data_IF_060339876890
#
_entry.id   IF_060339876890
#
_cell.length_a   1.000
_cell.length_b   1.000
_cell.length_c   1.000
_cell.angle_alpha   90.00
_cell.angle_beta   90.00
_cell.angle_gamma   90.00
#
_symmetry.space_group_name_H-M   'P 1'
#
loop_
_entity.id
_entity.type
_entity.pdbx_description
1 polymer ?
#
# COMPACT_ATOMS: atom_id res chain seq x y z
N UNK A 1 7.21 3.01 0.06
CA UNK A 1 6.79 1.91 -0.78
C UNK A 1 5.60 1.36 -0.16
N UNK A 2 4.61 0.76 -1.30
CA UNK A 2 3.39 0.03 -0.86
C UNK A 2 3.90 -1.31 -0.44
N UNK A 3 3.32 -1.68 0.50
CA UNK A 3 3.61 -2.90 1.40
C UNK A 3 3.14 -3.51 2.50
N UNK A 4 3.93 -4.61 3.69
CA UNK A 4 2.82 -4.79 4.33
C UNK A 4 3.21 -3.25 5.82
N UNK A 5 4.70 -2.82 5.61
CA UNK A 5 4.86 -1.46 6.28
C UNK A 5 3.48 -0.43 5.97
N UNK A 6 2.64 0.20 4.99
CA UNK A 6 1.34 0.98 5.28
C UNK A 6 0.16 0.26 5.92
N UNK A 7 0.23 -1.04 6.12
CA UNK A 7 -0.74 -2.00 6.91
C UNK A 7 -0.64 -1.64 8.41
N UNK A 8 0.59 -1.59 8.78
CA UNK A 8 1.31 -1.53 9.83
C UNK A 8 1.57 -0.25 10.78
N UNK A 9 1.41 0.97 10.14
CA UNK A 9 1.17 2.02 9.94
C UNK A 9 -0.31 2.17 10.24
N UNK A 10 -0.69 2.09 9.17
CA UNK A 10 -2.30 2.42 9.60
C UNK A 10 -2.47 1.72 10.76
N UNK A 11 -2.38 0.54 11.04
CA UNK A 11 -2.49 -0.10 12.36
C UNK A 11 -2.44 0.52 13.46
N UNK A 12 -1.16 1.28 13.80
CA UNK A 12 -0.62 2.32 14.55
C UNK A 12 -1.26 3.86 14.86
N UNK A 13 -2.26 3.70 13.48
CA UNK A 13 -2.87 5.25 13.15
C UNK A 13 -1.79 6.29 12.83
N UNK A 14 -0.47 5.77 12.48
CA UNK A 14 0.53 6.69 11.77
C UNK A 14 0.32 7.40 10.48
N UNK A 15 -0.41 8.68 10.38
CA UNK A 15 -0.19 9.42 9.17
C UNK A 15 1.18 9.56 8.15
N UNK A 16 1.11 8.76 7.07
CA UNK A 16 1.70 8.48 6.20
C UNK A 16 1.57 8.98 4.45
N UNK A 17 2.30 9.18 3.71
CA UNK A 17 2.62 9.00 2.52
C UNK A 17 3.15 7.66 1.53
N UNK A 18 2.23 7.50 0.48
CA UNK A 18 2.62 6.39 -0.40
C UNK A 18 3.09 6.88 -1.90
N UNK A 19 4.21 5.89 -1.86
CA UNK A 19 5.25 6.52 -2.95
C UNK A 19 5.38 4.96 -3.76
N UNK A 20 4.79 5.34 -4.72
CA UNK A 20 5.26 3.87 -6.07
C UNK A 20 5.83 3.97 -6.74
N UNK A 21 7.44 4.82 -7.43
CA UNK A 21 8.10 5.16 -8.11
C UNK A 21 8.11 3.84 -8.95
N UNK A 22 8.13 4.21 -10.23
CA UNK A 22 8.31 3.61 -11.59
C UNK A 22 9.38 3.87 -12.25
N UNK A 23 10.24 4.91 -11.53
CA UNK A 23 11.71 5.42 -12.33
C UNK A 23 12.57 5.19 -11.61
N UNK A 24 12.12 4.75 -10.69
CA UNK A 24 13.50 3.67 -10.08
C UNK A 24 13.58 2.02 -10.29
N UNK A 25 14.41 1.55 -10.88
CA UNK A 25 14.68 0.33 -11.27
C UNK A 25 14.14 -0.36 -9.43
N UNK A 26 13.64 -1.27 -9.68
CA UNK A 26 13.87 -2.30 -8.45
C UNK A 26 12.95 -1.96 -7.32
N UNK A 27 12.38 -0.41 -7.45
CA UNK A 27 11.30 0.24 -5.95
C UNK A 27 9.76 -0.39 -6.26
N UNK A 28 9.72 -0.87 -7.03
CA UNK A 28 8.32 -2.07 -6.82
C UNK A 28 8.81 -2.81 -7.06
N UNK A 29 8.51 -3.78 -6.14
CA UNK A 29 8.45 -5.34 -6.61
C UNK A 29 7.20 -5.89 -7.07
N UNK A 30 7.24 -6.74 -8.22
CA UNK A 30 6.01 -6.90 -8.93
C UNK A 30 5.90 -8.41 -9.01
N UNK A 31 4.79 -8.76 -7.83
CA UNK A 31 5.04 -10.31 -7.89
C UNK A 31 5.55 -11.49 -9.07
N UNK A 32 6.00 -12.61 -9.05
CA UNK A 32 6.01 -13.14 -10.33
C UNK A 32 7.16 -12.95 -11.36
N UNK A 33 7.65 -11.38 -10.75
CA UNK A 33 9.13 -11.43 -12.06
C UNK A 33 10.19 -10.97 -11.20
N UNK A 34 11.10 -12.35 -12.33
CA UNK A 34 12.26 -12.30 -12.18
C UNK A 34 13.11 -11.07 -11.89
N UNK A 35 13.99 -10.27 -10.61
CA UNK A 35 14.73 -9.44 -10.90
C UNK A 35 15.89 -9.24 -12.04
N UNK A 36 16.06 -10.45 -12.77
CA UNK A 36 16.96 -10.36 -13.97
C UNK A 36 16.41 -10.18 -15.03
N UNK A 37 15.51 -10.35 -15.23
CA UNK A 37 13.98 -9.56 -16.83
C UNK A 37 14.18 -7.84 -16.20
N UNK A 38 14.04 -8.03 -14.97
CA UNK A 38 14.00 -6.45 -14.83
C UNK A 38 15.38 -5.27 -15.31
N UNK A 39 16.65 -6.24 -15.45
CA UNK A 39 17.85 -5.51 -15.31
C UNK A 39 18.37 -5.66 -16.89
N UNK A 40 17.87 -6.27 -17.62
CA UNK A 40 18.39 -6.19 -19.43
C UNK A 40 17.58 -5.03 -19.81
N UNK A 41 18.47 -4.20 -20.63
CA UNK A 41 18.41 -3.06 -21.10
C UNK A 41 17.29 -3.03 -22.43
N UNK A 42 16.26 -2.02 -22.40
CA UNK A 42 15.33 -2.10 -23.38
C UNK A 42 14.29 -2.55 -23.55
N UNK A 43 14.51 -4.11 -22.09
CA UNK A 43 13.50 -4.94 -22.36
C UNK A 43 12.45 -4.70 -20.96
N UNK A 44 13.17 -3.93 -19.69
CA UNK A 44 13.45 -3.85 -18.45
C UNK A 44 12.08 -2.77 -18.58
N UNK A 45 12.08 -1.72 -19.24
CA UNK A 45 11.27 -0.48 -19.15
C UNK A 45 9.60 -1.06 -20.27
N UNK A 46 9.82 -1.62 -20.88
CA UNK A 46 8.49 -2.00 -21.83
C UNK A 46 7.82 -2.97 -20.95
N UNK A 47 8.15 -3.50 -20.29
CA UNK A 47 7.52 -4.61 -19.15
C UNK A 47 7.27 -3.54 -17.76
N UNK A 48 8.01 -2.83 -16.96
CA UNK A 48 7.68 -2.34 -16.05
C UNK A 48 6.82 -1.16 -16.67
N UNK A 49 6.43 -0.98 -17.49
CA UNK A 49 5.12 -0.04 -18.21
C UNK A 49 4.40 -0.99 -18.65
N UNK A 50 4.03 -2.10 -18.91
CA UNK A 50 3.13 -3.19 -18.76
C UNK A 50 2.42 -3.80 -17.57
N UNK A 51 3.95 -4.08 -16.77
CA UNK A 51 3.21 -4.49 -15.36
C UNK A 51 2.45 -3.18 -14.50
N UNK A 52 2.51 -1.92 -14.79
CA UNK A 52 2.22 -0.53 -14.38
C UNK A 52 0.98 -0.55 -14.51
N UNK A 53 0.82 -0.68 -15.71
CA UNK A 53 -0.60 -0.63 -16.50
C UNK A 53 -1.39 -1.48 -16.22
N UNK A 54 -0.83 -2.71 -15.73
CA UNK A 54 -2.17 -4.13 -15.09
C UNK A 54 -2.12 -3.48 -13.71
N UNK A 55 -1.02 -3.29 -12.95
CA UNK A 55 -1.95 -2.88 -11.44
C UNK A 55 -2.43 -1.41 -11.60
N UNK A 56 -2.47 -0.56 -12.19
CA UNK A 56 -3.12 0.31 -12.47
C UNK A 56 -4.74 -0.22 -12.93
N UNK A 57 -5.03 -1.13 -13.88
CA UNK A 57 -6.01 -1.49 -14.20
C UNK A 57 -6.70 -2.60 -12.97
N UNK A 58 -5.75 -3.32 -12.59
CA UNK A 58 -6.32 -4.43 -11.47
C UNK A 58 -6.75 -3.44 -10.11
N UNK A 59 -6.07 -2.51 -10.13
CA UNK A 59 -6.49 -2.25 -8.47
C UNK A 59 -6.51 0.06 -8.51
N UNK A 60 -7.41 0.21 -8.67
CA UNK A 60 -7.93 1.62 -8.13
C UNK A 60 -6.44 2.36 -7.40
N UNK A 61 -6.16 1.47 -6.43
CA UNK A 61 -5.33 2.57 -5.42
C UNK A 61 -3.92 0.93 -4.97
N UNK A 62 -3.01 1.52 -5.06
CA UNK A 62 -1.61 1.06 -4.74
C UNK A 62 -1.74 0.57 -3.28
N UNK A 63 -2.02 1.39 -2.45
CA UNK A 63 -1.99 0.76 -0.73
C UNK A 63 -3.03 0.04 -0.49
N UNK A 64 -2.62 -0.66 0.29
CA UNK A 64 -3.70 -1.91 0.56
C UNK A 64 -4.82 -1.33 1.95
N UNK A 65 -4.34 -0.11 2.18
CA UNK A 65 -4.87 0.69 3.43
C UNK A 65 -6.45 1.24 2.25
N UNK A 66 -5.75 2.01 1.33
CA UNK A 66 -6.71 2.97 0.37
C UNK A 66 -7.80 1.20 -0.27
N UNK A 67 -7.25 0.57 -0.65
CA UNK A 67 -8.18 -0.57 -1.25
C UNK A 67 -9.11 -1.08 -0.06
N UNK A 68 -8.41 -1.16 0.65
CA UNK A 68 -9.53 -1.74 1.90
C UNK A 68 -10.69 -0.87 2.03
N UNK A 69 -10.11 0.46 2.22
CA UNK A 69 -11.20 1.61 2.75
C UNK A 69 -12.08 1.90 1.29
N UNK A 70 -12.00 1.34 0.44
CA UNK A 70 -12.38 1.72 -1.46
C UNK A 70 -12.32 3.37 -1.11
N UNK A 71 -11.31 4.38 -0.79
CA UNK A 71 -11.37 5.92 -1.36
C UNK A 71 -9.48 5.70 -0.75
N UNK A 72 -9.26 7.19 -1.31
CA UNK A 72 -7.66 7.60 -0.51
C UNK A 72 -8.18 7.96 0.85
N UNK A 73 -6.97 7.73 1.84
CA UNK A 73 -7.16 8.22 3.36
C UNK A 73 -5.52 8.54 3.22
N UNK A 74 -4.87 7.95 2.64
CA UNK A 74 -3.31 8.08 2.69
C UNK A 74 -2.74 8.59 1.18
N UNK A 75 -2.33 9.63 1.07
CA UNK A 75 -1.93 10.04 -0.05
C UNK A 75 -1.18 8.93 -1.11
N UNK A 76 -1.35 8.74 -2.26
CA UNK A 76 -0.35 7.98 -3.29
C UNK A 76 0.07 8.75 -4.25
N UNK A 77 1.20 8.60 -4.49
CA UNK A 77 2.05 8.96 -5.68
C UNK A 77 2.79 8.07 -6.62
N UNK A 78 2.21 7.69 -7.70
CA UNK A 78 2.35 6.36 -8.32
C UNK A 78 3.15 6.75 -9.88
N UNK A 79 3.85 6.39 -10.18
CA UNK A 79 4.62 6.41 -11.32
C UNK A 79 5.75 7.23 -11.19
N UNK A 80 6.26 8.17 -12.26
CA UNK A 80 7.22 8.63 -12.32
C UNK A 80 7.49 10.39 -11.04
N UNK A 81 7.78 10.12 -9.67
CA UNK A 81 7.77 10.32 -8.38
C UNK A 81 9.36 11.34 -8.74
N UNK A 82 8.97 12.22 -8.65
CA UNK A 82 10.25 13.54 -8.43
C UNK A 82 10.08 13.71 -6.90
N UNK A 83 10.87 14.43 -6.18
CA UNK A 83 11.42 14.74 -4.41
C UNK A 83 10.20 15.68 -4.20
N UNK A 84 9.61 16.83 -5.48
CA UNK A 84 8.93 18.15 -5.14
C UNK A 84 7.51 17.29 -4.76
N UNK A 85 7.10 15.89 -5.84
CA UNK A 85 5.70 15.24 -5.23
C UNK A 85 5.32 14.81 -3.93
N UNK A 86 6.21 14.46 -3.64
CA UNK A 86 6.18 13.80 -2.05
C UNK A 86 6.06 14.85 -1.23
N UNK A 87 7.31 16.11 -0.92
CA UNK A 87 7.12 17.11 -0.46
C UNK A 87 6.00 17.81 0.12
N UNK A 88 4.98 18.13 -0.85
CA UNK A 88 3.97 18.63 -0.74
C UNK A 88 3.05 17.90 0.35
N UNK A 89 2.45 16.66 -0.24
CA UNK A 89 1.83 16.12 0.98
C UNK A 89 2.50 15.65 1.87
N UNK A 90 3.65 15.97 2.37
CA UNK A 90 4.09 15.50 3.77
C UNK A 90 4.59 16.55 4.51
N UNK A 91 4.96 17.93 4.23
CA UNK A 91 4.38 19.30 4.41
C UNK A 91 3.01 19.63 4.87
N UNK A 92 2.01 19.51 4.40
CA UNK A 92 0.50 19.37 4.83
C UNK A 92 0.17 18.58 5.71
N UNK A 93 0.34 17.32 6.00
CA UNK A 93 0.30 16.60 6.81
C UNK A 93 1.24 17.09 8.31
N UNK A 94 2.73 17.86 8.22
CA UNK A 94 3.20 17.90 9.29
C UNK A 94 2.99 19.54 9.51
N UNK A 95 1.92 20.45 9.11
CA UNK A 95 1.64 21.34 9.34
C UNK A 95 0.29 21.61 9.69
N UNK A 96 -0.10 20.24 9.51
CA UNK A 96 -1.79 20.32 9.85
C UNK A 96 -2.17 19.39 11.02
N UNK A 97 -2.39 19.59 12.14
CA UNK A 97 -2.97 18.58 13.05
C UNK A 97 -4.01 18.20 13.10
N UNK A 98 -5.08 18.81 12.45
CA UNK A 98 -6.45 17.98 12.48
C UNK A 98 -6.37 17.29 11.26
N UNK A 99 -5.93 17.18 10.43
CA UNK A 99 -5.48 16.75 9.27
C UNK A 99 -4.66 15.44 9.57
N UNK A 100 -3.88 15.32 10.38
CA UNK A 100 -3.10 14.01 10.64
C UNK A 100 -4.26 13.51 11.83
N UNK A 101 -4.89 13.73 12.83
CA UNK A 101 -5.66 13.38 13.81
C UNK A 101 -6.62 12.76 12.93
N UNK A 102 -7.65 13.09 12.12
CA UNK A 102 -8.46 12.73 11.07
C UNK A 102 -8.12 11.70 10.19
N UNK A 103 -6.91 11.74 9.47
CA UNK A 103 -6.15 10.79 8.80
C UNK A 103 -6.20 9.44 9.88
N UNK A 104 -5.44 9.29 11.01
CA UNK A 104 -5.16 8.74 11.97
C UNK A 104 -6.33 7.55 12.45
N UNK A 105 -7.35 8.45 12.93
CA UNK A 105 -8.46 8.15 12.84
C UNK A 105 -9.28 6.94 11.47
N UNK A 106 -8.96 7.32 10.36
CA UNK A 106 -9.88 6.55 9.28
C UNK A 106 -8.58 5.49 8.83
N UNK A 107 -7.59 5.93 9.15
CA UNK A 107 -6.47 4.54 9.26
C UNK A 107 -6.33 3.30 10.07
N UNK A 108 -6.86 3.64 11.09
CA UNK A 108 -7.36 2.95 12.13
C UNK A 108 -8.45 1.76 11.86
N UNK A 109 -9.76 2.98 11.39
CA UNK A 109 -11.16 2.17 11.46
C UNK A 109 -10.98 1.42 9.81
N UNK A 110 -10.06 1.76 9.12
CA UNK A 110 -9.69 0.72 7.74
C UNK A 110 -9.45 -0.38 7.71
N UNK A 111 -7.92 -0.37 8.74
CA UNK A 111 -7.24 -1.58 9.13
C UNK A 111 -8.31 -3.10 9.86
N UNK A 112 -9.17 -2.10 10.86
CA UNK A 112 -9.99 -2.49 11.82
C UNK A 112 -9.35 -2.78 13.08
N UNK A 113 -10.10 -4.20 13.50
CA UNK A 113 -9.66 -4.28 15.19
C UNK A 113 -8.69 -5.17 15.83
N UNK A 114 -7.95 -5.00 16.75
CA UNK A 114 -6.97 -6.14 16.91
C UNK A 114 -7.33 -7.73 17.08
N UNK A 115 -6.09 -8.46 17.02
CA UNK A 115 -7.03 -9.62 17.27
C UNK A 115 -7.39 -10.82 16.10
N UNK A 116 -6.53 -10.47 15.02
CA UNK A 116 -6.62 -11.08 14.08
C UNK A 116 -6.28 -12.75 13.95
N UNK A 117 -5.57 -12.70 14.26
CA UNK A 117 -4.72 -14.31 14.76
C UNK A 117 -6.13 -14.98 15.80
N UNK A 118 -6.32 -14.64 16.44
CA UNK A 118 -7.50 -15.28 17.57
C UNK A 118 -8.63 -15.09 16.75
N UNK A 119 -9.23 -14.48 15.59
CA UNK A 119 -10.26 -14.90 14.97
C UNK A 119 -9.64 -15.69 13.97
N UNK A 120 -8.54 -16.45 13.28
CA UNK A 120 -8.04 -16.93 12.69
C UNK A 120 -8.14 -18.43 13.13
N UNK A 121 -8.06 -18.35 14.52
CA UNK A 121 -7.21 -19.83 15.23
C UNK A 121 -8.81 -20.11 15.95
N UNK A 122 -10.22 -19.46 16.36
CA UNK A 122 -11.31 -19.78 16.26
C UNK A 122 -12.09 -20.10 15.65
N UNK A 123 -11.80 -19.78 13.86
CA UNK A 123 -12.63 -19.93 12.92
C UNK A 123 -12.04 -21.59 12.87
N UNK A 124 -10.54 -22.27 12.72
CA UNK A 124 -10.12 -23.20 12.35
C UNK A 124 -10.58 -24.06 13.18
N UNK A 125 -10.64 -23.67 15.28
CA UNK A 125 -11.55 -24.46 15.79
C UNK A 125 -13.33 -25.14 15.61
N UNK A 126 -13.93 -24.15 15.34
CA UNK A 126 -14.93 -24.45 14.69
C UNK A 126 -15.29 -25.17 13.57
N UNK A 127 -14.27 -25.10 12.78
CA UNK A 127 -14.43 -26.32 11.12
C UNK A 127 -13.69 -27.56 11.50
N UNK A 128 -12.63 -27.48 12.81
CA UNK A 128 -12.65 -28.89 13.10
C UNK A 128 -13.27 -29.98 14.13
N UNK A 129 -14.00 -28.71 14.80
CA UNK A 129 -14.85 -29.64 15.59
C UNK A 129 -16.47 -29.99 14.47
N UNK A 130 -16.67 -29.08 13.65
CA UNK A 130 -17.44 -29.27 13.02
C UNK A 130 -18.15 -30.91 11.51
N UNK A 131 -16.40 -31.29 12.13
CA UNK A 131 -16.05 -32.58 10.87
C UNK A 131 -15.85 -33.77 12.40
N UNK A 132 -16.50 -33.81 13.41
CA UNK A 132 -16.78 -34.51 14.15
C UNK A 132 -17.83 -35.09 14.45
#
# INVERSE_FOLDING_TARGET
>A
TPGPVCAELAYLGVPHVVTAPLNVPGAVAVPGVSPLLCSLPFIGEAFQRRAVDRLKASSRFVSSVNQRAGRIIAPEIVGRVRPEDVVIPCVGLLGEAARRDKMSKELREAVGLAGAADRVVQAIQRVALSQQ
#
